data_IF_843822948250
#
_entry.id   IF_843822948250
#
_cell.length_a   1.000
_cell.length_b   1.000
_cell.length_c   1.000
_cell.angle_alpha   90.00
_cell.angle_beta   90.00
_cell.angle_gamma   90.00
#
_symmetry.space_group_name_H-M   'P 1'
#
loop_
_entity.id
_entity.type
_entity.pdbx_description
1 polymer ?
#
# COMPACT_ATOMS: atom_id res chain seq x y z
N UNK A 1 -13.68 13.44 -17.71
CA UNK A 1 -12.15 13.76 -16.85
C UNK A 1 -13.23 13.32 -15.58
N UNK A 2 -11.52 12.98 -14.41
CA UNK A 2 -12.19 12.44 -12.82
C UNK A 2 -10.81 13.14 -12.51
N UNK A 3 -11.09 13.69 -11.14
CA UNK A 3 -10.18 14.80 -10.78
C UNK A 3 -10.55 13.68 -9.07
N UNK A 4 -9.09 13.45 -8.59
CA UNK A 4 -9.43 12.96 -7.30
C UNK A 4 -8.37 13.70 -6.16
N UNK A 5 -9.13 14.49 -5.30
CA UNK A 5 -8.39 14.40 -4.18
C UNK A 5 -7.58 13.98 -3.20
N UNK A 6 -6.75 13.22 -3.07
CA UNK A 6 -6.03 12.08 -2.07
C UNK A 6 -6.40 12.59 -0.57
N UNK A 7 -6.23 13.91 -0.52
CA UNK A 7 -6.35 14.28 0.91
C UNK A 7 -7.49 14.12 1.71
N UNK A 8 -8.48 14.24 0.77
CA UNK A 8 -10.04 13.78 1.16
C UNK A 8 -10.44 12.35 1.28
N UNK A 9 -9.74 11.64 1.20
CA UNK A 9 -9.28 10.01 1.02
C UNK A 9 -8.76 9.52 2.17
N UNK A 10 -7.96 10.33 2.95
CA UNK A 10 -6.63 9.70 4.02
C UNK A 10 -7.39 9.27 4.86
N UNK A 11 -7.36 8.03 5.50
CA UNK A 11 -7.80 7.62 6.21
C UNK A 11 -7.18 6.20 7.30
N UNK A 12 -7.02 6.13 8.37
CA UNK A 12 -6.09 5.42 9.03
C UNK A 12 -6.80 4.65 9.95
N UNK A 13 -7.13 3.12 10.24
CA UNK A 13 -7.41 2.03 10.77
C UNK A 13 -6.87 3.07 12.79
N UNK A 14 -7.62 2.03 13.58
CA UNK A 14 -7.40 2.50 14.87
C UNK A 14 -6.79 1.19 15.42
N UNK A 15 -6.35 0.14 14.82
CA UNK A 15 -5.96 -1.00 14.88
C UNK A 15 -4.29 -0.52 14.90
N UNK A 16 -3.82 -1.37 16.05
CA UNK A 16 -2.11 -1.18 16.19
C UNK A 16 -1.87 -2.53 15.77
N UNK A 17 -0.49 -2.69 14.92
CA UNK A 17 -0.11 -3.80 14.49
C UNK A 17 -0.66 -4.47 13.24
N UNK A 18 -0.85 -5.47 13.25
CA UNK A 18 -0.83 -6.16 12.28
C UNK A 18 -2.81 -5.98 11.44
N UNK A 19 -2.70 -5.19 10.48
CA UNK A 19 -3.71 -5.62 9.78
C UNK A 19 -4.16 -6.46 9.54
N UNK A 20 -4.82 -7.89 10.50
CA UNK A 20 -5.41 -9.09 9.65
C UNK A 20 -6.34 -9.17 9.14
N UNK A 21 -7.63 -8.39 9.38
CA UNK A 21 -8.54 -8.73 9.40
C UNK A 21 -8.88 -7.79 8.08
N UNK A 22 -10.15 -8.29 6.90
CA UNK A 22 -10.26 -7.35 5.82
C UNK A 22 -10.94 -6.67 6.02
N UNK A 23 -11.96 -5.98 7.61
CA UNK A 23 -12.59 -4.17 7.18
C UNK A 23 -10.95 -3.47 7.72
N UNK A 24 -10.46 -4.07 8.79
CA UNK A 24 -9.06 -3.21 8.67
C UNK A 24 -8.13 -2.88 7.46
N UNK A 25 -7.98 -3.68 6.75
CA UNK A 25 -7.67 -3.45 5.51
C UNK A 25 -7.74 -2.66 4.53
N UNK A 26 -9.50 -2.95 4.60
CA UNK A 26 -10.50 -1.92 4.00
C UNK A 26 -9.88 -0.26 4.07
N UNK A 27 -9.85 -0.19 5.72
CA UNK A 27 -9.87 1.42 6.20
C UNK A 27 -8.45 1.75 5.82
N UNK A 28 -7.67 1.24 5.74
CA UNK A 28 -6.27 1.24 5.53
C UNK A 28 -5.79 1.75 4.00
N UNK A 29 -6.35 0.59 2.96
CA UNK A 29 -6.26 0.83 1.56
C UNK A 29 -7.46 0.74 0.66
N UNK A 30 -7.81 1.86 0.22
CA UNK A 30 -8.67 1.85 -0.60
C UNK A 30 -8.81 2.14 -2.17
N UNK A 31 -9.45 1.46 -2.79
CA UNK A 31 -9.54 1.72 -4.56
C UNK A 31 -10.13 2.86 -5.08
N UNK A 32 -8.94 3.71 -5.55
CA UNK A 32 -9.04 4.69 -6.39
C UNK A 32 -9.96 5.22 -7.69
N UNK A 33 -9.60 3.96 -8.53
CA UNK A 33 -9.55 3.68 -9.88
C UNK A 33 -9.38 2.53 -10.31
N UNK A 34 -10.07 1.89 -10.90
CA UNK A 34 -9.87 0.50 -11.56
C UNK A 34 -10.17 0.65 -13.19
N UNK A 35 -8.91 0.55 -13.75
CA UNK A 35 -9.46 0.41 -15.40
C UNK A 35 -9.05 -0.96 -15.74
N UNK A 36 -9.24 -0.73 -17.39
CA UNK A 36 -8.81 -2.06 -18.09
C UNK A 36 -7.29 -2.47 -18.35
N UNK A 37 -6.35 -1.31 -17.62
CA UNK A 37 -5.09 -1.37 -18.22
C UNK A 37 -4.19 -1.13 -16.95
N UNK A 38 -4.94 -1.16 -15.74
CA UNK A 38 -4.60 -0.60 -14.61
C UNK A 38 -5.37 -0.43 -13.40
N UNK A 39 -4.87 -0.82 -12.28
CA UNK A 39 -5.67 -0.77 -10.53
C UNK A 39 -5.07 0.76 -10.00
N UNK A 40 -5.42 1.87 -9.53
CA UNK A 40 -4.93 2.81 -8.32
C UNK A 40 -5.39 2.26 -7.21
N UNK A 41 -4.54 2.18 -6.05
CA UNK A 41 -4.43 2.29 -4.87
C UNK A 41 -3.96 3.41 -4.18
N UNK A 42 -4.86 3.42 -2.84
CA UNK A 42 -4.29 4.45 -1.78
C UNK A 42 -3.91 3.83 -0.30
N UNK A 43 -3.19 3.90 0.18
CA UNK A 43 -2.57 3.08 1.33
C UNK A 43 -1.74 3.94 2.45
N UNK A 44 -3.19 3.94 3.57
CA UNK A 44 -2.66 4.51 4.61
C UNK A 44 -2.77 4.19 5.86
N UNK A 45 -1.17 4.09 6.45
CA UNK A 45 -0.55 3.14 7.43
C UNK A 45 -0.42 4.11 8.62
N UNK A 46 -0.58 3.88 9.85
CA UNK A 46 -0.12 4.87 11.11
C UNK A 46 0.96 4.10 10.90
N UNK A 47 2.01 4.50 12.22
CA UNK A 47 3.44 4.39 12.95
C UNK A 47 2.96 2.78 13.38
N UNK A 48 3.65 1.95 13.21
CA UNK A 48 3.82 0.35 13.45
C UNK A 48 2.61 -0.17 13.03
N UNK A 49 1.89 -0.25 12.24
CA UNK A 49 0.87 -0.98 11.56
C UNK A 49 1.13 -1.77 10.34
N UNK A 50 0.92 -2.72 10.21
CA UNK A 50 1.69 -3.79 8.86
C UNK A 50 0.22 -4.35 8.68
N UNK A 51 0.86 -4.66 7.05
CA UNK A 51 -0.11 -5.60 5.79
C UNK A 51 0.92 -6.47 5.98
N UNK A 52 0.35 -8.14 6.33
CA UNK A 52 0.67 -8.70 6.09
C UNK A 52 1.39 -9.09 4.65
N UNK A 53 2.30 -10.11 4.80
CA UNK A 53 3.35 -10.61 3.93
C UNK A 53 2.68 -11.54 3.09
N UNK A 54 1.81 -11.31 1.61
CA UNK A 54 1.37 -12.65 1.08
C UNK A 54 1.81 -12.62 -0.67
N UNK A 55 1.70 -13.81 -1.08
CA UNK A 55 1.47 -13.31 -2.48
C UNK A 55 0.05 -12.97 -3.14
N UNK A 56 0.26 -12.27 -3.65
CA UNK A 56 -0.66 -11.48 -5.05
C UNK A 56 -0.66 -11.79 -6.24
N UNK A 57 -1.80 -12.41 -7.28
CA UNK A 57 -1.53 -12.59 -8.79
C UNK A 57 -1.27 -11.33 -9.44
N UNK A 58 -1.00 -10.04 -9.37
CA UNK A 58 -0.93 -8.93 -9.92
C UNK A 58 0.48 -8.58 -9.63
N UNK A 59 1.18 -7.32 -10.47
CA UNK A 59 2.32 -7.08 -10.40
C UNK A 59 1.79 -5.33 -9.79
N UNK A 60 2.33 -4.92 -9.07
CA UNK A 60 2.19 -3.64 -7.96
C UNK A 60 3.54 -3.01 -8.15
N UNK A 61 3.41 -1.80 -8.17
CA UNK A 61 4.45 -0.69 -7.89
C UNK A 61 3.80 0.26 -7.21
N UNK A 62 4.57 0.45 -5.80
CA UNK A 62 4.17 1.72 -4.83
C UNK A 62 5.12 2.93 -5.27
N UNK A 63 3.92 3.62 -4.56
CA UNK A 63 5.06 5.11 -4.67
C UNK A 63 5.34 5.97 -3.13
N UNK A 64 5.88 6.16 -2.47
CA UNK A 64 5.35 6.62 -1.41
C UNK A 64 5.28 8.54 -1.37
N UNK A 65 4.06 8.61 -0.67
CA UNK A 65 4.22 9.97 -1.11
C UNK A 65 4.56 10.74 0.21
N UNK A 66 4.41 10.09 1.15
CA UNK A 66 4.86 10.82 2.96
C UNK A 66 4.93 9.52 4.04
N UNK A 67 6.10 9.89 4.80
CA UNK A 67 6.35 8.70 5.71
C UNK A 67 7.75 7.92 5.25
N UNK A 68 7.41 6.46 6.28
CA UNK A 68 8.40 6.02 5.88
C UNK A 68 8.02 4.09 6.17
N UNK A 69 8.97 3.49 5.92
CA UNK A 69 8.46 2.20 6.58
C UNK A 69 9.38 0.89 5.62
N UNK A 70 8.98 -0.19 6.10
CA UNK A 70 10.14 -1.56 5.46
C UNK A 70 9.20 -2.26 4.61
N UNK A 71 9.43 -2.46 3.53
CA UNK A 71 9.21 -3.39 2.53
C UNK A 71 9.48 -4.50 2.47
N UNK A 72 8.87 -6.25 2.13
CA UNK A 72 9.04 -6.80 2.08
C UNK A 72 8.69 -7.53 0.59
N UNK A 73 10.01 -8.12 -0.17
CA UNK A 73 9.30 -8.34 -1.68
C UNK A 73 10.35 -9.82 -1.81
N UNK A 74 9.49 -10.77 -1.60
CA UNK A 74 10.05 -12.14 -1.49
C UNK A 74 10.78 -12.29 -0.29
N UNK A 75 11.77 -12.83 -0.34
CA UNK A 75 13.06 -12.78 1.05
C UNK A 75 14.39 -11.54 1.28
N UNK A 76 13.30 -10.34 0.32
CA UNK A 76 14.19 -9.17 0.80
C UNK A 76 13.44 -8.45 1.48
N UNK A 77 13.96 -7.19 2.09
CA UNK A 77 13.39 -6.07 2.53
C UNK A 77 14.31 -4.98 2.15
N UNK A 78 13.33 -3.83 2.43
CA UNK A 78 14.30 -2.70 1.82
C UNK A 78 13.44 -1.38 2.81
N UNK A 79 13.71 -0.22 3.65
CA UNK A 79 13.40 0.94 3.86
C UNK A 79 13.27 2.19 2.86
N UNK A 80 12.44 2.56 3.14
CA UNK A 80 11.77 3.01 1.44
C UNK A 80 10.67 4.79 2.35
N UNK A 81 11.42 6.09 1.63
CA UNK A 81 10.63 6.97 2.32
C UNK A 81 10.05 8.07 1.51
N UNK A 82 9.62 8.89 2.12
CA UNK A 82 8.60 9.74 0.86
C UNK A 82 9.70 10.08 -0.58
N UNK A 83 9.19 9.88 -1.61
CA UNK A 83 9.46 10.55 -3.07
C UNK A 83 10.24 9.06 -3.41
N UNK A 84 9.95 7.58 -3.03
CA UNK A 84 10.61 6.83 -3.44
C UNK A 84 9.45 5.25 -3.56
N UNK A 85 9.98 4.77 -4.72
CA UNK A 85 9.39 3.74 -5.40
C UNK A 85 9.69 2.49 -5.33
N UNK A 86 8.68 1.44 -5.59
CA UNK A 86 9.30 0.16 -5.49
C UNK A 86 8.70 -1.13 -6.40
N UNK A 87 8.78 -1.89 -7.12
CA UNK A 87 8.17 -2.93 -8.06
C UNK A 87 8.20 -3.91 -6.86
N UNK A 88 6.93 -4.87 -6.89
CA UNK A 88 6.77 -6.29 -6.41
C UNK A 88 5.87 -6.91 -8.09
N UNK A 89 6.57 -7.83 -8.37
CA UNK A 89 5.69 -9.04 -9.37
C UNK A 89 5.18 -9.60 -8.91
N UNK A 90 4.05 -10.24 -9.77
CA UNK A 90 2.73 -11.25 -9.41
C UNK A 90 3.77 -12.41 -8.64
N UNK A 91 3.00 -12.85 -8.32
CA UNK A 91 3.42 -14.31 -7.32
C UNK A 91 4.44 -14.02 -6.16
N UNK A 92 4.64 -12.85 -6.42
CA UNK A 92 5.88 -12.47 -5.26
C UNK A 92 5.62 -12.29 -3.96
N UNK A 93 5.32 -12.63 -2.31
CA UNK A 93 5.48 -12.39 -1.48
C UNK A 93 5.28 -11.18 -1.49
N UNK A 94 4.48 -10.03 -0.87
CA UNK A 94 4.69 -8.78 -0.23
C UNK A 94 4.28 -8.19 0.64
N UNK A 95 4.64 -7.58 1.48
CA UNK A 95 4.05 -6.85 2.72
C UNK A 95 4.97 -5.72 3.28
N UNK A 96 3.92 -4.48 4.18
CA UNK A 96 4.54 -3.36 4.62
C UNK A 96 4.38 -3.36 6.10
N UNK A 97 5.70 -2.26 6.26
CA UNK A 97 5.44 -2.45 8.02
C UNK A 97 5.67 -0.81 7.84
N UNK A 98 4.97 -0.23 8.22
CA UNK A 98 5.37 1.47 8.39
C UNK A 98 6.01 2.08 9.65
N UNK A 99 6.99 2.83 10.07
CA UNK A 99 7.64 3.07 10.74
C UNK A 99 7.11 4.00 11.44
N UNK A 100 6.95 5.31 10.23
CA UNK A 100 5.86 6.79 10.34
C UNK A 100 4.57 6.57 10.37
N UNK A 101 3.52 7.19 10.11
CA UNK A 101 2.61 7.16 9.30
C UNK A 101 2.70 7.94 8.08
N UNK A 102 2.43 7.19 6.82
CA UNK A 102 2.57 6.73 5.84
C UNK A 102 1.24 6.78 4.64
N UNK A 103 1.32 7.18 3.86
CA UNK A 103 0.34 7.39 2.43
C UNK A 103 1.65 6.98 1.18
N UNK A 104 0.90 6.39 0.80
CA UNK A 104 1.31 5.75 -0.71
C UNK A 104 -0.17 5.36 -1.68
N UNK A 105 0.91 5.25 -3.00
CA UNK A 105 -0.48 5.29 -4.05
C UNK A 105 0.59 3.29 -4.16
N UNK A 106 -0.31 2.88 -4.45
CA UNK A 106 0.12 1.31 -5.62
C UNK A 106 -0.84 1.70 -6.67
N UNK A 107 0.14 1.65 -7.75
CA UNK A 107 -0.58 1.20 -9.13
C UNK A 107 -0.17 -0.41 -9.77
N UNK A 108 -1.16 -0.95 -9.87
CA UNK A 108 -1.74 -1.98 -10.09
C UNK A 108 -2.16 -2.87 -11.33
N UNK A 109 -1.46 -4.08 -11.59
CA UNK A 109 -2.47 -5.15 -12.99
C UNK A 109 -3.68 -4.45 -12.42
N UNK A 110 -4.79 -5.06 -13.86
CA UNK A 110 -5.95 -5.33 -13.61
C UNK A 110 -6.15 -6.39 -12.73
N UNK A 111 -7.26 -6.51 -11.73
CA UNK A 111 -7.65 -8.06 -11.50
C UNK A 111 -8.96 -8.23 -10.52
#
# INVERSE_FOLDING_TARGET
MKAINLNELVEFSQKKGLLDTMEERKRAKKDLLKTKNYNLVLVCLEADQEIPTRPEPYDVCFYIISGSGTFTVGDEQVDLSSGEMLFAPANTPRGIKSKERMVLLGIQEPH
#
